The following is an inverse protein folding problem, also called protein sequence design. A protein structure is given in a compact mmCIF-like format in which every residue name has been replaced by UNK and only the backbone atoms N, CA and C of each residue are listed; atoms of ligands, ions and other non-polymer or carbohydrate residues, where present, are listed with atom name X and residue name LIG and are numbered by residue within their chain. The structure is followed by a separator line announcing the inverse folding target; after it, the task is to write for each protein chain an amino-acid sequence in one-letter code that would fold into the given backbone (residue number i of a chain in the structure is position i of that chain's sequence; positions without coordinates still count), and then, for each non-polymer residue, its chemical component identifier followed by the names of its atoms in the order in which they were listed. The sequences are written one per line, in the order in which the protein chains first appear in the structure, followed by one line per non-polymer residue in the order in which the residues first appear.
data_IF_174601599306
#
_entry.id   IF_174601599306
#
_cell.length_a   1.000
_cell.length_b   1.000
_cell.length_c   1.000
_cell.angle_alpha   90.00
_cell.angle_beta   90.00
_cell.angle_gamma   90.00
#
_symmetry.space_group_name_H-M   'P 1'
#
loop_
_entity.id
_entity.type
_entity.pdbx_description
1 polymer ?
#
# COMPACT_ATOMS: atom_id res chain seq x y z
N UNK A 1 -3.78 3.56 6.05
CA UNK A 1 -3.37 3.54 4.82
C UNK A 1 -4.19 5.22 4.47
N UNK A 2 -5.44 5.79 5.19
CA UNK A 2 -6.03 6.88 4.64
C UNK A 2 -5.34 8.32 5.01
N UNK A 3 -4.61 7.99 6.53
CA UNK A 3 -3.62 8.51 6.74
C UNK A 3 -2.12 8.98 6.05
N UNK A 4 -1.85 7.67 5.40
CA UNK A 4 -0.15 8.37 4.49
C UNK A 4 -1.02 8.37 2.87
N UNK A 5 -2.56 8.70 2.79
CA UNK A 5 -2.87 9.65 1.35
C UNK A 5 -2.92 8.44 0.39
N UNK A 6 -3.03 7.20 0.97
CA UNK A 6 -3.72 6.36 -0.29
C UNK A 6 -5.31 5.58 -0.14
N UNK A 7 -5.46 5.70 -1.14
CA UNK A 7 -7.01 5.63 -1.44
C UNK A 7 -7.61 3.99 -1.22
N UNK A 8 -8.35 3.32 -1.02
CA UNK A 8 -8.82 2.02 -0.64
C UNK A 8 -9.71 1.76 -2.60
N UNK A 9 -9.01 0.35 -3.00
CA UNK A 9 -9.92 0.80 -4.61
C UNK A 9 -10.14 -0.90 -4.37
N UNK A 10 -10.37 -1.50 -3.04
CA UNK A 10 -11.02 -2.95 -3.23
C UNK A 10 -10.69 -3.88 -2.30
N UNK A 11 -10.99 -5.23 -2.64
CA UNK A 11 -10.86 -6.84 -1.93
C UNK A 11 -10.74 -7.33 -2.92
N UNK A 12 -9.68 -8.31 -2.33
CA UNK A 12 -9.31 -9.98 -3.15
C UNK A 12 -9.75 -10.72 -1.82
N UNK A 13 -10.77 -11.29 -2.38
CA UNK A 13 -11.71 -12.22 -1.48
C UNK A 13 -10.17 -13.73 -0.97
N UNK A 14 -10.05 -14.18 0.16
CA UNK A 14 -9.79 -15.49 0.61
C UNK A 14 -8.59 -15.27 -0.20
N UNK A 15 -7.51 -14.56 -0.31
CA UNK A 15 -5.95 -14.05 -1.09
C UNK A 15 -5.02 -15.02 -0.60
N UNK A 16 -4.94 -14.84 0.95
CA UNK A 16 -3.92 -15.46 1.63
C UNK A 16 -4.82 -16.67 2.83
N UNK A 17 -4.00 -17.57 2.69
CA UNK A 17 -4.27 -18.39 3.74
C UNK A 17 -2.83 -18.43 4.88
N UNK A 18 -3.10 -18.34 6.09
CA UNK A 18 -2.14 -18.17 7.49
C UNK A 18 -3.30 -18.86 8.27
N UNK A 19 -2.10 -19.65 9.18
CA UNK A 19 -2.90 -20.69 10.27
C UNK A 19 -4.22 -21.44 9.96
N UNK A 20 -4.39 -21.81 8.74
CA UNK A 20 -5.86 -22.52 8.47
C UNK A 20 -6.94 -21.61 7.97
N UNK A 21 -6.97 -20.67 8.18
CA UNK A 21 -7.72 -19.21 7.68
C UNK A 21 -7.42 -18.83 6.76
N UNK A 22 -8.33 -18.83 5.61
CA UNK A 22 -8.24 -17.89 4.78
C UNK A 22 -9.15 -16.52 5.23
N UNK A 23 -8.02 -15.41 4.75
CA UNK A 23 -8.60 -14.14 4.66
C UNK A 23 -7.93 -13.15 3.72
N UNK A 24 -8.80 -12.31 3.06
CA UNK A 24 -9.07 -11.25 2.58
C UNK A 24 -8.15 -10.13 2.42
N UNK A 25 -7.93 -9.82 1.17
CA UNK A 25 -7.05 -8.24 1.23
C UNK A 25 -7.29 -6.73 0.48
N UNK A 26 -7.02 -6.36 1.73
CA UNK A 26 -7.33 -4.73 1.06
C UNK A 26 -6.72 -4.32 0.01
N UNK A 27 -7.00 -3.68 -1.38
CA UNK A 27 -5.70 -3.07 -1.73
C UNK A 27 -5.87 -1.71 -1.89
N UNK A 28 -4.59 -0.42 -1.32
CA UNK A 28 -4.99 0.53 -1.55
C UNK A 28 -3.87 0.89 -2.22
N UNK A 29 -4.12 2.36 -3.03
CA UNK A 29 -3.32 2.95 -4.16
C UNK A 29 -3.37 4.81 -3.99
N UNK A 30 -2.04 4.67 -4.53
CA UNK A 30 -1.86 6.23 -4.44
C UNK A 30 -1.36 6.84 -6.03
N UNK A 31 -1.77 8.12 -6.44
CA UNK A 31 -1.40 8.27 -7.72
C UNK A 31 -0.15 8.77 -7.72
N UNK A 32 1.05 8.83 -8.72
CA UNK A 32 2.45 9.04 -8.49
C UNK A 32 2.17 10.48 -8.63
N UNK A 33 1.09 11.62 -9.31
CA UNK A 33 1.28 13.33 -8.76
C UNK A 33 0.62 13.17 -7.49
N UNK A 34 0.07 12.64 -6.83
CA UNK A 34 -0.76 12.74 -5.58
C UNK A 34 0.48 12.25 -4.23
N UNK A 35 1.48 11.18 -4.61
CA UNK A 35 2.55 11.33 -3.78
C UNK A 35 3.65 12.04 -3.97
N UNK A 36 3.33 13.40 -3.74
CA UNK A 36 3.75 14.82 -3.84
C UNK A 36 4.36 14.74 -1.79
N UNK A 37 5.65 14.42 -1.47
CA UNK A 37 6.12 14.40 -0.54
C UNK A 37 6.78 16.01 0.43
N UNK A 38 5.42 16.82 0.45
CA UNK A 38 5.74 17.86 1.57
C UNK A 38 6.92 17.44 2.90
N UNK A 39 7.16 16.48 2.86
CA UNK A 39 7.80 15.98 3.78
C UNK A 39 9.24 15.42 2.75
N UNK A 40 10.32 15.62 3.21
CA UNK A 40 11.36 15.18 2.77
C UNK A 40 11.68 13.68 3.11
N UNK A 41 11.16 12.66 2.56
CA UNK A 41 11.18 10.98 2.19
C UNK A 41 12.55 10.68 2.38
N UNK A 42 12.44 9.02 2.58
CA UNK A 42 14.19 8.50 2.55
C UNK A 42 15.06 8.59 1.50
N UNK A 43 16.05 8.93 1.78
CA UNK A 43 16.73 9.00 0.34
C UNK A 43 16.89 7.80 -0.28
N UNK A 44 16.00 7.54 -1.52
CA UNK A 44 16.65 6.77 -2.22
C UNK A 44 18.07 6.07 -2.40
N UNK A 45 18.36 5.03 -1.86
CA UNK A 45 19.57 4.18 -2.18
C UNK A 45 19.55 3.45 -2.96
N UNK A 46 20.52 4.28 -4.09
CA UNK A 46 20.58 3.53 -5.74
C UNK A 46 21.50 2.79 -5.14
N UNK A 47 21.16 1.02 -5.25
CA UNK A 47 22.30 0.27 -5.26
C UNK A 47 23.65 0.63 -6.28
N UNK A 48 24.55 0.35 -5.78
CA UNK A 48 25.53 0.49 -6.39
C UNK A 48 25.92 -1.27 -7.43
#
# INVERSE_FOLDING_TARGET
MERAGLTEEGYIREHIQRVGQWRDSVTHSILDHEYQQDEPGPRRVEKR
#
